data_IF_706753493197
#
_entry.id   IF_706753493197
#
_cell.length_a   1.000
_cell.length_b   1.000
_cell.length_c   1.000
_cell.angle_alpha   90.00
_cell.angle_beta   90.00
_cell.angle_gamma   90.00
#
_symmetry.space_group_name_H-M   'P 1'
#
loop_
_entity.id
_entity.type
_entity.pdbx_description
1 polymer ?
#
# COMPACT_ATOMS: atom_id res chain seq x y z
N UNK A 1 -1.97 8.31 -9.61
CA UNK A 1 -0.95 7.48 -9.54
C UNK A 1 -0.47 6.88 -11.03
N UNK A 2 0.64 7.12 -11.47
CA UNK A 2 1.03 6.95 -12.59
C UNK A 2 2.51 6.07 -13.12
N UNK A 3 2.38 5.14 -14.21
CA UNK A 3 3.94 4.51 -14.05
C UNK A 3 4.50 5.19 -15.38
N UNK A 4 5.46 6.00 -15.15
CA UNK A 4 6.46 6.21 -16.42
C UNK A 4 7.08 5.51 -17.12
N UNK A 5 6.98 5.38 -18.12
CA UNK A 5 7.97 4.31 -18.98
C UNK A 5 8.94 4.61 -19.90
N UNK A 6 8.77 6.52 -19.82
CA UNK A 6 9.72 7.19 -20.54
C UNK A 6 9.86 8.56 -19.98
N UNK A 7 10.97 9.19 -19.86
CA UNK A 7 11.48 10.33 -18.99
C UNK A 7 10.58 11.19 -19.88
N UNK A 8 9.64 11.64 -20.91
CA UNK A 8 8.79 12.13 -21.26
C UNK A 8 7.26 12.30 -20.49
N UNK A 9 7.18 10.93 -20.06
CA UNK A 9 5.90 10.53 -19.41
C UNK A 9 6.62 11.15 -17.80
N UNK A 10 7.58 11.25 -17.52
CA UNK A 10 7.67 11.66 -16.11
C UNK A 10 7.73 12.65 -16.14
N UNK A 11 7.98 13.66 -16.68
CA UNK A 11 8.11 15.19 -16.80
C UNK A 11 6.30 15.93 -16.76
N UNK A 12 5.86 14.93 -17.58
CA UNK A 12 4.51 15.30 -17.98
C UNK A 12 3.47 14.62 -16.83
N UNK A 13 3.86 13.60 -16.36
CA UNK A 13 3.26 13.37 -14.26
C UNK A 13 3.92 14.45 -13.61
N UNK A 14 4.97 14.55 -13.11
CA UNK A 14 5.30 15.60 -12.07
C UNK A 14 4.89 16.80 -12.54
N UNK A 15 4.64 17.61 -13.90
CA UNK A 15 3.97 18.60 -13.90
C UNK A 15 2.63 18.64 -14.00
N UNK A 16 1.98 17.97 -14.30
CA UNK A 16 0.38 17.87 -14.01
C UNK A 16 0.18 17.41 -12.17
N UNK A 17 1.15 16.59 -11.72
CA UNK A 17 0.89 16.67 -10.19
C UNK A 17 1.12 17.81 -9.32
N UNK A 18 2.10 18.93 -10.16
CA UNK A 18 2.43 20.08 -9.17
C UNK A 18 1.35 21.01 -9.25
N UNK A 19 0.24 21.07 -10.50
CA UNK A 19 -0.59 21.76 -10.87
C UNK A 19 -1.79 21.50 -9.68
N UNK A 20 -2.21 19.86 -9.41
CA UNK A 20 -3.16 19.17 -8.81
C UNK A 20 -2.76 19.95 -7.39
N UNK A 21 -1.49 19.84 -6.64
CA UNK A 21 -1.27 20.13 -5.25
C UNK A 21 -0.04 20.72 -4.76
N UNK A 22 0.25 22.17 -4.96
CA UNK A 22 1.45 22.56 -4.62
C UNK A 22 2.21 22.27 -3.55
N UNK A 23 1.47 22.04 -2.54
CA UNK A 23 1.74 22.27 -1.01
C UNK A 23 2.47 20.98 -0.91
N UNK A 24 1.99 19.16 -1.62
CA UNK A 24 2.74 18.63 -1.20
C UNK A 24 3.54 17.78 -2.38
N UNK A 25 4.85 16.94 -1.98
CA UNK A 25 6.02 17.00 -2.93
C UNK A 25 4.95 15.54 -3.07
N UNK A 26 6.11 15.32 -4.97
CA UNK A 26 5.55 14.09 -5.59
C UNK A 26 6.83 12.97 -5.02
N UNK A 27 5.98 12.00 -4.66
CA UNK A 27 6.86 11.15 -4.23
C UNK A 27 7.28 9.86 -5.78
N UNK A 28 8.47 9.68 -5.79
CA UNK A 28 8.79 8.66 -6.98
C UNK A 28 9.99 8.10 -6.43
N UNK A 29 9.01 6.28 -7.07
CA UNK A 29 9.40 5.79 -6.82
C UNK A 29 9.91 4.23 -7.88
N UNK A 30 11.04 3.64 -7.23
CA UNK A 30 10.92 2.10 -8.59
C UNK A 30 9.63 1.21 -8.68
N UNK A 31 9.34 1.14 -10.35
CA UNK A 31 8.55 0.12 -10.42
C UNK A 31 8.85 -1.10 -9.86
N UNK A 32 8.51 -1.81 -9.50
CA UNK A 32 8.57 -3.40 -9.66
C UNK A 32 7.79 -4.26 -10.14
N UNK A 33 8.04 -5.14 -11.11
CA UNK A 33 7.65 -5.67 -12.32
C UNK A 33 7.25 -7.11 -12.09
N UNK A 34 6.37 -8.07 -11.80
CA UNK A 34 5.67 -8.76 -11.49
C UNK A 34 6.02 -9.14 -10.21
N UNK A 35 5.23 -8.01 -9.37
CA UNK A 35 5.44 -7.80 -8.05
C UNK A 35 3.78 -8.39 -7.70
N UNK A 36 3.68 -8.99 -6.76
CA UNK A 36 2.17 -9.59 -6.09
C UNK A 36 2.12 -8.32 -5.13
N UNK A 37 0.85 -7.73 -5.17
CA UNK A 37 0.41 -6.27 -4.28
C UNK A 37 -0.57 -7.02 -3.35
N UNK A 38 -0.74 -6.69 -1.93
CA UNK A 38 -1.09 -6.85 -0.97
C UNK A 38 -1.73 -6.22 0.19
N UNK A 39 -3.34 -5.57 0.30
CA UNK A 39 -3.64 -4.85 1.31
C UNK A 39 -4.11 -5.60 2.71
N UNK A 40 -3.33 -4.82 3.50
CA UNK A 40 -4.11 -4.93 4.73
C UNK A 40 -4.58 -3.95 5.42
N UNK A 41 -6.34 -4.68 5.91
CA UNK A 41 -6.61 -3.50 6.61
C UNK A 41 -6.42 -4.14 8.33
N UNK A 42 -6.37 -2.93 9.28
CA UNK A 42 -5.78 -3.18 10.72
C UNK A 42 -6.93 -2.66 11.51
N UNK A 43 -7.37 -2.74 12.86
CA UNK A 43 -7.99 -1.86 13.71
C UNK A 43 -6.47 -1.85 15.06
N UNK A 44 -6.32 -1.12 15.47
CA UNK A 44 -5.41 -0.62 16.57
C UNK A 44 -5.78 0.16 17.99
N UNK A 45 -5.09 -0.06 18.98
CA UNK A 45 -5.57 0.60 20.37
C UNK A 45 -4.01 1.27 21.02
N UNK A 46 -4.18 2.54 21.10
CA UNK A 46 -2.28 2.86 21.61
C UNK A 46 -1.79 2.13 20.74
N UNK A 47 -1.47 2.41 19.17
CA UNK A 47 -0.64 1.53 18.90
C UNK A 47 -0.35 -0.15 18.92
N UNK A 48 -1.04 -0.71 19.95
CA UNK A 48 -1.53 -1.97 19.94
C UNK A 48 -2.45 -2.59 18.94
N UNK A 49 -1.94 -3.60 17.93
CA UNK A 49 -3.07 -4.11 16.77
C UNK A 49 -3.87 -4.96 17.34
N UNK A 50 -5.07 -5.17 17.11
CA UNK A 50 -6.11 -5.62 17.86
C UNK A 50 -6.79 -6.70 16.75
N UNK A 51 -6.89 -6.22 15.68
CA UNK A 51 -7.30 -7.15 14.65
C UNK A 51 -6.46 -7.16 13.28
N UNK A 52 -6.40 -7.57 12.38
CA UNK A 52 -6.09 -7.20 10.82
C UNK A 52 -6.65 -8.17 9.91
N UNK A 53 -6.86 -7.94 8.87
CA UNK A 53 -6.99 -8.54 7.25
C UNK A 53 -6.41 -8.69 6.58
N UNK A 54 -6.01 -9.65 5.95
CA UNK A 54 -4.89 -9.62 4.62
C UNK A 54 -5.67 -9.78 3.27
N UNK A 55 -5.79 -9.40 2.46
CA UNK A 55 -6.00 -8.95 0.73
C UNK A 55 -5.22 -9.27 0.18
N UNK A 56 -5.44 -10.61 -1.01
CA UNK A 56 -4.10 -10.25 -2.46
C UNK A 56 -4.91 -10.11 -3.21
N UNK A 57 -4.55 -9.22 -4.00
CA UNK A 57 -4.62 -9.24 -5.08
C UNK A 57 -4.63 -10.17 -6.37
N UNK A 58 -5.81 -9.89 -7.33
CA UNK A 58 -4.95 -11.12 -8.11
C UNK A 58 -4.37 -10.67 -9.74
N UNK A 59 -4.61 -9.60 -9.90
CA UNK A 59 -3.56 -8.52 -10.69
C UNK A 59 -2.51 -8.39 -9.80
N UNK A 60 -0.84 -8.16 -10.66
CA UNK A 60 -0.02 -7.73 -10.08
C UNK A 60 0.57 -6.21 -10.32
N UNK A 61 1.15 -5.34 -9.31
CA UNK A 61 1.25 -4.33 -8.83
C UNK A 61 1.38 -3.23 -10.08
N UNK A 62 0.87 -2.17 -10.16
CA UNK A 62 1.04 -1.12 -10.96
C UNK A 62 -0.64 -1.47 -11.08
N UNK A 63 -1.63 -2.30 -11.21
CA UNK A 63 -2.96 -1.92 -11.38
C UNK A 63 -3.20 -1.32 -9.94
N UNK A 64 -4.46 -0.20 -10.49
CA UNK A 64 -4.82 0.25 -9.04
C UNK A 64 -5.52 -0.08 -8.05
N UNK A 65 -5.55 -0.55 -6.41
CA UNK A 65 -6.09 -1.22 -5.52
C UNK A 65 -7.86 -0.89 -5.87
N UNK A 66 -8.51 0.12 -6.13
CA UNK A 66 -9.84 0.28 -6.28
C UNK A 66 -10.68 -0.14 -8.02
N UNK A 67 -9.42 -0.77 -8.57
CA UNK A 67 -9.81 -1.51 -10.02
C UNK A 67 -9.26 -3.12 -9.97
N UNK A 68 -8.39 -2.92 -9.09
CA UNK A 68 -7.99 -4.49 -8.72
C UNK A 68 -9.19 -5.10 -8.17
N UNK A 69 -9.17 -6.78 -8.52
CA UNK A 69 -9.98 -7.74 -8.01
C UNK A 69 -9.15 -8.29 -6.73
N UNK A 70 -9.96 -8.07 -5.56
CA UNK A 70 -9.15 -8.72 -4.34
C UNK A 70 -9.99 -10.13 -3.89
N UNK A 71 -9.01 -10.81 -2.92
CA UNK A 71 -9.46 -12.00 -2.38
C UNK A 71 -8.81 -12.05 -0.80
N UNK A 72 -9.53 -12.28 -0.06
CA UNK A 72 -9.78 -12.44 1.51
C UNK A 72 -10.36 -13.74 2.07
N UNK A 73 -9.28 -14.72 2.36
CA UNK A 73 -8.03 -14.24 2.93
C UNK A 73 -7.28 -15.12 1.77
N UNK A 74 -5.93 -14.23 1.99
CA UNK A 74 -4.77 -14.50 0.48
C UNK A 74 -4.53 -16.34 0.27
N UNK A 75 -4.39 -15.85 -1.17
CA UNK A 75 -4.80 -18.27 -1.37
C UNK A 75 -3.29 -18.20 -2.22
N UNK A 76 -1.92 -17.31 -2.23
CA UNK A 76 -0.93 -17.53 -2.85
C UNK A 76 0.03 -17.03 -1.81
N UNK A 77 0.16 -16.63 -1.04
CA UNK A 77 0.72 -15.97 0.18
C UNK A 77 1.43 -17.42 1.30
N UNK A 78 3.12 -17.46 0.67
CA UNK A 78 3.44 -18.34 1.49
C UNK A 78 3.31 -17.97 3.57
N UNK A 79 3.75 -18.85 4.35
CA UNK A 79 3.63 -18.58 5.71
C UNK A 79 4.62 -17.57 6.58
N UNK A 80 5.59 -17.70 5.38
CA UNK A 80 6.97 -16.58 5.88
C UNK A 80 6.69 -15.50 5.45
N UNK A 81 5.99 -15.13 4.11
CA UNK A 81 5.11 -13.68 3.65
C UNK A 81 3.87 -13.16 4.99
N UNK A 82 3.12 -14.12 4.92
CA UNK A 82 2.41 -13.80 5.79
C UNK A 82 3.20 -13.63 7.44
N UNK A 83 4.06 -14.12 8.27
CA UNK A 83 4.29 -13.22 8.98
C UNK A 83 4.73 -12.46 8.95
N UNK A 84 6.04 -12.07 8.03
CA UNK A 84 6.45 -10.94 7.98
C UNK A 84 5.60 -9.74 7.64
N UNK A 85 4.42 -9.82 7.05
CA UNK A 85 3.35 -8.75 7.05
C UNK A 85 2.45 -8.35 8.35
N UNK A 86 2.44 -10.01 9.19
CA UNK A 86 2.14 -9.59 10.63
C UNK A 86 2.78 -8.57 11.50
N UNK A 87 4.01 -9.04 11.35
CA UNK A 87 5.18 -7.98 11.73
C UNK A 87 5.07 -6.72 11.56
N UNK A 88 4.74 -6.57 10.37
CA UNK A 88 5.48 -5.45 9.74
C UNK A 88 4.03 -4.33 10.35
N UNK A 89 2.91 -5.12 10.01
CA UNK A 89 1.60 -4.35 10.26
C UNK A 89 1.47 -4.04 12.06
N UNK A 90 1.94 -4.74 12.54
CA UNK A 90 1.98 -4.29 14.31
C UNK A 90 2.94 -3.48 14.97
N UNK A 91 4.24 -3.24 13.92
CA UNK A 91 5.00 -2.03 13.84
C UNK A 91 4.75 -1.14 13.30
N UNK A 92 4.33 -1.08 12.36
CA UNK A 92 3.74 0.46 11.64
C UNK A 92 2.72 0.84 12.52
N UNK A 93 1.50 -0.04 13.04
CA UNK A 93 0.20 0.75 14.15
C UNK A 93 1.24 1.09 15.56
N UNK A 94 2.09 0.93 16.05
CA UNK A 94 2.65 1.21 17.06
C UNK A 94 3.16 2.51 17.10
N UNK A 95 4.46 2.21 15.84
CA UNK A 95 5.32 3.90 15.65
C UNK A 95 4.35 5.18 14.95
N UNK A 96 2.95 4.53 14.37
CA UNK A 96 2.22 5.83 14.09
C UNK A 96 1.27 6.00 15.59
N UNK A 97 1.15 5.17 16.25
CA UNK A 97 0.11 5.26 17.18
C UNK A 97 -1.57 4.96 16.83
N UNK A 98 -1.65 4.02 16.22
CA UNK A 98 -2.92 3.90 15.28
C UNK A 98 -4.06 3.26 16.73
N UNK A 99 -5.28 4.50 16.73
CA UNK A 99 -6.10 4.11 18.12
C UNK A 99 -7.36 4.03 17.53
N UNK A 100 -8.40 3.20 17.42
CA UNK A 100 -9.80 3.38 17.04
C UNK A 100 -10.44 3.87 18.28
N UNK A 101 -11.41 4.48 18.00
CA UNK A 101 -11.83 5.14 19.01
C UNK A 101 -11.39 6.84 19.28
N UNK A 102 -11.96 7.52 20.81
CA UNK A 102 -11.25 8.40 21.24
C UNK A 102 -10.02 8.26 21.86
N UNK A 103 -9.24 9.17 21.95
CA UNK A 103 -7.67 8.75 23.34
C UNK A 103 -7.67 8.44 24.27
#
# INVERSE_FOLDING_TARGET
MNVAYSDDDLIDFISLAQSISAEHPVVVSKFMLDAKEIDVDAVAQAGRLVAFAVCEHIENAGVHSGDATLVTPPQRLNRETKGRIADIVTTLADELQVSYGEP
#
